data_IF_441102612296
#
_entry.id   IF_441102612296
#
_cell.length_a   1.000
_cell.length_b   1.000
_cell.length_c   1.000
_cell.angle_alpha   90.00
_cell.angle_beta   90.00
_cell.angle_gamma   90.00
#
_symmetry.space_group_name_H-M   'P 1'
#
loop_
_entity.id
_entity.type
_entity.pdbx_description
1 polymer ?
#
# COMPACT_ATOMS: atom_id res chain seq x y z
N UNK A 1 -18.76 -10.04 -10.55
CA UNK A 1 -17.36 -9.52 -10.61
C UNK A 1 -17.74 -8.06 -9.93
N UNK A 2 -17.22 -7.86 -9.25
CA UNK A 2 -17.25 -6.49 -8.51
C UNK A 2 -16.74 -5.45 -9.36
N UNK A 3 -17.04 -4.49 -9.46
CA UNK A 3 -16.49 -3.32 -10.76
C UNK A 3 -15.31 -2.87 -10.15
N UNK A 4 -14.66 -1.96 -10.59
CA UNK A 4 -13.44 -1.15 -9.70
C UNK A 4 -13.79 -0.04 -9.20
N UNK A 5 -14.88 1.17 -9.14
CA UNK A 5 -15.47 1.95 -8.33
C UNK A 5 -16.14 1.36 -6.99
N UNK A 6 -16.67 -0.31 -7.22
CA UNK A 6 -16.73 -1.09 -6.11
C UNK A 6 -15.71 -1.10 -5.28
N UNK A 7 -15.26 -1.99 -5.35
CA UNK A 7 -13.58 -2.20 -5.15
C UNK A 7 -13.11 -1.20 -4.47
N UNK A 8 -13.24 0.04 -4.98
CA UNK A 8 -12.63 1.60 -4.55
C UNK A 8 -13.41 1.69 -2.98
N UNK A 9 -14.69 2.03 -3.44
CA UNK A 9 -15.62 2.06 -2.58
C UNK A 9 -15.70 1.71 -1.21
N UNK A 10 -15.13 0.13 -1.17
CA UNK A 10 -15.77 -0.33 -0.35
C UNK A 10 -13.88 -0.54 0.95
N UNK A 11 -12.68 -0.27 -0.18
CA UNK A 11 -11.50 -0.12 0.64
C UNK A 11 -11.75 1.33 1.20
N UNK A 12 -12.49 2.75 0.60
CA UNK A 12 -12.37 3.81 1.30
C UNK A 12 -13.36 3.98 2.62
N UNK A 13 -14.36 3.23 2.79
CA UNK A 13 -15.57 2.21 4.12
C UNK A 13 -14.60 2.25 5.47
N UNK A 14 -13.51 1.50 4.66
CA UNK A 14 -12.56 0.27 5.61
C UNK A 14 -11.61 1.12 6.22
N UNK A 15 -11.17 2.61 4.86
CA UNK A 15 -10.22 3.53 5.88
C UNK A 15 -10.95 4.29 6.55
N UNK A 16 -12.29 4.93 6.66
CA UNK A 16 -13.11 5.63 7.41
C UNK A 16 -13.39 5.25 8.72
N UNK A 17 -13.72 3.59 8.74
CA UNK A 17 -13.90 3.36 10.06
C UNK A 17 -12.54 2.67 10.73
N UNK A 18 -11.10 2.40 10.15
CA UNK A 18 -10.45 2.56 11.08
C UNK A 18 -9.36 3.55 11.26
N UNK A 19 -9.90 4.97 10.44
CA UNK A 19 -9.66 6.53 11.15
C UNK A 19 -10.54 6.70 11.96
N UNK A 20 -11.92 6.41 11.86
CA UNK A 20 -12.73 6.92 13.23
C UNK A 20 -12.12 5.68 14.49
N UNK A 21 -11.88 5.08 14.44
CA UNK A 21 -11.07 4.05 15.59
C UNK A 21 -9.51 4.65 15.91
N UNK A 22 -9.06 5.16 15.08
CA UNK A 22 -7.55 5.50 15.12
C UNK A 22 -7.91 7.07 15.70
N UNK A 23 -8.79 8.11 15.72
CA UNK A 23 -9.44 9.00 16.62
C UNK A 23 -9.99 8.73 17.89
N UNK A 24 -10.51 7.91 18.04
CA UNK A 24 -10.78 7.11 19.21
C UNK A 24 -9.78 6.51 20.25
N UNK A 25 -8.71 5.76 19.48
CA UNK A 25 -7.68 5.71 20.12
C UNK A 25 -6.83 7.07 21.13
N UNK A 26 -6.92 7.92 20.17
CA UNK A 26 -5.69 9.07 20.57
C UNK A 26 -6.35 9.68 21.57
N UNK A 27 -8.29 10.14 21.39
CA UNK A 27 -8.67 10.59 22.29
C UNK A 27 -8.69 10.12 23.72
N UNK A 28 -8.64 8.73 23.64
CA UNK A 28 -8.46 7.74 25.29
C UNK A 28 -7.35 7.76 25.80
N UNK A 29 -6.38 8.18 24.93
CA UNK A 29 -4.78 8.01 25.20
C UNK A 29 -4.58 8.80 25.90
N UNK A 30 -4.17 9.37 27.23
CA UNK A 30 -3.50 10.60 27.82
C UNK A 30 -3.74 10.37 29.47
N UNK A 31 -3.65 11.76 29.98
CA UNK A 31 -3.80 11.42 31.50
C UNK A 31 -4.81 11.13 32.14
N UNK A 32 -6.21 11.70 31.19
CA UNK A 32 -7.21 11.38 31.68
C UNK A 32 -8.07 10.30 30.85
N UNK A 33 -7.09 9.53 30.05
CA UNK A 33 -7.62 8.42 29.01
C UNK A 33 -7.47 7.03 29.52
N UNK A 34 -9.04 6.56 28.97
CA UNK A 34 -8.81 5.02 29.69
C UNK A 34 -7.61 4.18 28.91
N UNK A 35 -7.22 4.03 28.21
CA UNK A 35 -6.26 3.90 27.69
C UNK A 35 -4.79 4.02 28.24
N UNK A 36 -4.17 2.91 28.48
CA UNK A 36 -3.08 3.34 28.86
C UNK A 36 -1.67 3.36 27.38
N UNK A 37 -0.59 3.89 27.72
CA UNK A 37 0.52 4.42 26.29
C UNK A 37 0.70 2.55 25.55
N UNK A 38 1.34 2.05 25.94
CA UNK A 38 1.50 0.94 25.56
C UNK A 38 0.04 0.55 24.80
N UNK A 39 -0.89 0.28 25.44
CA UNK A 39 -2.60 -0.42 25.25
C UNK A 39 -2.76 0.48 23.64
N UNK A 40 -2.89 1.84 23.14
CA UNK A 40 -2.98 2.93 22.54
C UNK A 40 -1.83 2.72 21.36
N UNK A 41 -0.64 2.19 22.26
CA UNK A 41 0.64 2.04 20.82
C UNK A 41 0.42 0.11 20.40
N UNK A 42 -0.26 -0.63 20.93
CA UNK A 42 -0.60 -1.66 20.12
C UNK A 42 -1.82 -1.76 19.29
N UNK A 43 -2.91 -1.21 19.87
CA UNK A 43 -3.91 -0.60 19.07
C UNK A 43 -3.72 0.00 17.66
N UNK A 44 -2.79 1.01 17.24
CA UNK A 44 -2.45 2.15 16.37
C UNK A 44 -1.74 0.75 15.14
N UNK A 45 -0.89 -0.04 15.91
CA UNK A 45 -0.53 -1.00 15.01
C UNK A 45 -1.30 -1.84 14.23
N UNK A 46 -2.13 -2.61 15.42
CA UNK A 46 -2.91 -3.42 14.04
C UNK A 46 -4.21 -2.56 13.39
N UNK A 47 -4.46 -1.25 13.34
CA UNK A 47 -5.29 -0.10 13.11
C UNK A 47 -4.55 -0.18 11.39
N UNK A 48 -3.31 0.49 11.97
CA UNK A 48 -2.22 0.30 10.89
C UNK A 48 -1.82 -0.83 9.74
N UNK A 49 -1.94 -2.25 10.25
CA UNK A 49 -1.72 -3.24 9.21
C UNK A 49 -3.01 -3.81 9.01
N UNK A 50 -3.79 -3.27 9.54
CA UNK A 50 -4.81 -3.77 8.73
C UNK A 50 -5.45 -2.34 7.22
N UNK A 51 -5.01 -1.70 7.81
CA UNK A 51 -5.23 0.11 6.65
C UNK A 51 -3.92 -0.76 5.59
N UNK A 52 -2.55 -1.25 5.92
CA UNK A 52 -1.85 -1.44 4.65
C UNK A 52 -2.19 -2.67 3.85
N UNK A 53 -2.97 -3.77 4.89
CA UNK A 53 -3.55 -5.29 4.13
C UNK A 53 -4.56 -4.82 3.12
N UNK A 54 -5.59 -3.97 3.97
CA UNK A 54 -6.34 -2.94 3.04
C UNK A 54 -6.41 -2.84 1.35
N UNK A 55 -5.74 -2.07 1.47
CA UNK A 55 -4.21 -1.47 -0.08
C UNK A 55 -4.11 -2.47 -0.61
N UNK A 56 -2.79 -3.28 0.03
CA UNK A 56 -2.37 -4.60 -0.74
C UNK A 56 -3.62 -5.19 -1.28
N UNK A 57 -5.01 -5.92 -0.73
CA UNK A 57 -6.08 -6.21 -1.21
C UNK A 57 -6.47 -5.74 -2.11
N UNK A 58 -6.47 -4.37 -2.31
CA UNK A 58 -7.77 -2.96 -3.39
C UNK A 58 -6.30 -3.54 -4.17
N UNK A 59 -5.30 -3.03 -4.01
CA UNK A 59 -4.32 -3.64 -5.28
C UNK A 59 -4.31 -4.61 -6.12
N UNK A 60 -4.46 -5.85 -5.75
CA UNK A 60 -4.36 -7.30 -6.00
C UNK A 60 -5.44 -7.70 -6.86
N UNK A 61 -7.06 -7.01 -6.53
CA UNK A 61 -8.18 -7.11 -6.81
C UNK A 61 -8.48 -6.58 -8.15
N UNK A 62 -7.63 -5.09 -8.28
CA UNK A 62 -8.01 -4.05 -9.02
C UNK A 62 -6.79 -4.68 -10.89
N UNK A 63 -5.61 -5.50 -10.14
CA UNK A 63 -4.79 -5.78 -11.38
C UNK A 63 -5.69 -6.95 -11.80
N UNK A 64 -6.09 -7.92 -10.98
CA UNK A 64 -6.92 -9.32 -11.47
C UNK A 64 -8.18 -9.11 -12.21
N UNK A 65 -8.81 -8.09 -11.70
CA UNK A 65 -10.09 -7.18 -12.80
C UNK A 65 -9.52 -6.83 -14.01
N UNK A 66 -8.54 -6.16 -13.81
CA UNK A 66 -8.13 -5.51 -15.43
C UNK A 66 -7.61 -6.94 -16.00
N UNK A 67 -6.78 -7.62 -15.38
CA UNK A 67 -6.63 -8.55 -15.97
C UNK A 67 -7.48 -9.82 -16.91
N UNK A 68 -8.43 -9.80 -16.26
CA UNK A 68 -9.78 -10.31 -16.44
C UNK A 68 -10.50 -9.91 -17.64
N UNK A 69 -11.03 -8.40 -17.60
CA UNK A 69 -11.52 -7.57 -18.24
C UNK A 69 -11.27 -6.97 -19.49
N UNK A 70 -9.82 -6.96 -19.46
CA UNK A 70 -9.15 -6.15 -20.70
C UNK A 70 -9.66 -7.19 -21.94
N UNK A 71 -9.73 -6.48 -23.04
CA UNK A 71 -9.54 -7.06 -24.03
C UNK A 71 -8.25 -7.96 -24.47
N UNK A 72 -8.25 -9.20 -25.36
CA UNK A 72 -7.19 -9.75 -25.83
C UNK A 72 -6.23 -8.37 -26.27
N UNK A 73 -7.16 -7.73 -27.17
CA UNK A 73 -5.95 -6.63 -28.19
C UNK A 73 -5.24 -5.50 -26.94
N UNK A 74 -5.75 -5.96 -25.69
CA UNK A 74 -4.91 -4.85 -24.55
C UNK A 74 -4.23 -6.00 -23.65
N UNK A 75 -3.89 -7.22 -23.60
CA UNK A 75 -3.25 -7.86 -23.09
C UNK A 75 -1.60 -8.29 -23.81
N UNK A 76 -0.78 -8.78 -23.21
CA UNK A 76 0.45 -9.03 -23.79
C UNK A 76 0.67 -10.64 -24.24
N UNK A 77 1.37 -10.65 -25.36
CA UNK A 77 1.21 -11.96 -26.10
C UNK A 77 0.80 -13.18 -25.46
N UNK A 78 2.18 -13.41 -24.14
CA UNK A 78 2.59 -14.67 -23.11
C UNK A 78 1.44 -14.83 -22.55
N UNK A 79 0.50 -13.53 -22.32
CA UNK A 79 -0.90 -13.73 -21.32
C UNK A 79 -2.12 -13.67 -21.91
N UNK A 80 -2.11 -13.94 -23.62
CA UNK A 80 -3.28 -14.17 -24.35
C UNK A 80 -3.15 -15.83 -24.39
N UNK A 81 -2.30 -16.69 -24.07
CA UNK A 81 -2.15 -18.19 -23.98
C UNK A 81 -3.18 -18.25 -23.05
N UNK A 82 -2.58 -17.84 -21.51
CA UNK A 82 -3.14 -18.35 -20.57
C UNK A 82 -5.03 -18.00 -20.75
N UNK A 83 -5.71 -17.03 -21.22
CA UNK A 83 -6.51 -16.94 -20.82
C UNK A 83 -8.11 -17.60 -21.77
N UNK A 84 -7.32 -18.44 -22.51
CA UNK A 84 -8.10 -19.95 -23.09
C UNK A 84 -9.14 -20.53 -22.23
N UNK A 85 -9.11 -20.47 -21.17
CA UNK A 85 -10.04 -21.25 -20.28
C UNK A 85 -11.00 -20.70 -19.42
N UNK A 86 -11.83 -21.96 -19.11
CA UNK A 86 -12.89 -21.40 -18.68
C UNK A 86 -13.62 -20.43 -17.55
N UNK A 87 -12.34 -19.72 -16.59
CA UNK A 87 -12.71 -18.95 -16.12
C UNK A 87 -11.71 -17.92 -16.04
N UNK A 88 -11.96 -16.61 -16.77
CA UNK A 88 -10.82 -15.43 -16.89
C UNK A 88 -10.21 -15.27 -15.66
N UNK A 89 -11.26 -14.54 -14.47
CA UNK A 89 -10.67 -14.63 -13.11
C UNK A 89 -9.74 -15.41 -12.39
N UNK A 90 -10.28 -16.86 -12.52
CA UNK A 90 -9.53 -18.18 -11.60
C UNK A 90 -7.77 -18.02 -12.87
N UNK A 91 -8.33 -17.79 -14.10
CA UNK A 91 -6.73 -17.54 -15.03
C UNK A 91 -6.03 -16.40 -14.12
N UNK A 92 -6.31 -15.15 -14.21
CA UNK A 92 -5.89 -14.15 -13.79
C UNK A 92 -4.97 -14.03 -11.94
N UNK A 93 -6.02 -14.60 -11.27
CA UNK A 93 -5.56 -15.29 -10.10
C UNK A 93 -3.89 -16.10 -10.16
N UNK A 94 -4.31 -17.24 -11.17
CA UNK A 94 -3.27 -18.40 -11.53
C UNK A 94 -1.84 -17.85 -12.18
N UNK A 95 -2.46 -16.96 -12.80
CA UNK A 95 -1.67 -15.76 -13.62
C UNK A 95 -0.20 -15.22 -12.68
N UNK A 96 -1.38 -14.17 -11.12
CA UNK A 96 -0.55 -13.62 -10.30
C UNK A 96 0.21 -14.25 -9.26
N UNK A 97 0.25 -16.55 -9.69
CA UNK A 97 0.51 -16.70 -8.53
C UNK A 97 1.56 -17.30 -8.74
N UNK A 98 1.79 -17.92 -10.55
CA UNK A 98 2.72 -18.97 -10.72
C UNK A 98 3.90 -18.20 -11.64
N UNK A 99 3.51 -17.05 -12.30
CA UNK A 99 4.62 -16.00 -13.73
C UNK A 99 5.75 -16.06 -12.70
N UNK A 100 5.78 -15.73 -11.54
CA UNK A 100 7.20 -15.13 -10.87
C UNK A 100 7.90 -16.35 -9.79
N UNK A 101 7.87 -17.06 -10.56
CA UNK A 101 8.36 -18.68 -9.24
C UNK A 101 7.14 -19.11 -8.54
N UNK A 102 6.90 -20.68 -8.56
CA UNK A 102 6.38 -21.24 -8.09
C UNK A 102 6.20 -21.05 -6.62
N UNK A 103 7.37 -20.34 -5.95
CA UNK A 103 7.70 -20.64 -4.84
C UNK A 103 8.15 -19.03 -4.20
N UNK A 104 7.21 -18.53 -4.79
CA UNK A 104 7.84 -16.08 -4.43
C UNK A 104 6.45 -16.49 -4.00
N UNK A 105 6.57 -15.60 -3.00
CA UNK A 105 5.97 -14.88 -2.18
C UNK A 105 5.57 -13.46 -2.75
N UNK A 106 3.96 -13.43 -3.20
CA UNK A 106 4.49 -11.81 -4.10
C UNK A 106 3.86 -10.61 -3.44
N UNK A 107 4.70 -10.10 -2.88
CA UNK A 107 4.88 -8.49 -2.33
C UNK A 107 3.88 -7.60 -2.66
N UNK A 108 2.83 -7.25 -2.08
CA UNK A 108 2.00 -6.45 -2.74
C UNK A 108 2.30 -5.08 -1.80
N UNK A 109 3.18 -5.18 -0.59
CA UNK A 109 3.64 -3.82 -0.42
C UNK A 109 4.37 -2.74 -0.95
N UNK A 110 5.12 -3.67 -1.99
CA UNK A 110 5.79 -2.89 -2.84
C UNK A 110 4.79 -2.02 -4.00
N UNK A 111 4.47 -0.60 -4.42
CA UNK A 111 3.49 -0.27 -5.35
C UNK A 111 4.29 -0.48 -6.73
N UNK A 112 5.58 -0.34 -6.71
CA UNK A 112 6.62 -0.42 -8.02
C UNK A 112 6.58 -1.93 -8.81
N UNK A 113 6.57 -2.79 -7.98
CA UNK A 113 6.25 -4.23 -8.52
C UNK A 113 5.47 -4.28 -8.73
N UNK A 114 4.00 -4.07 -7.89
CA UNK A 114 2.71 -3.77 -8.81
C UNK A 114 2.80 -3.48 -10.33
N UNK A 115 2.73 -2.14 -10.41
CA UNK A 115 3.07 -1.47 -11.92
C UNK A 115 4.07 -2.10 -12.56
N UNK A 116 5.13 -2.80 -12.11
CA UNK A 116 6.32 -3.58 -13.44
C UNK A 116 5.31 -5.11 -13.06
N UNK A 117 4.27 -5.36 -12.53
CA UNK A 117 4.16 -6.55 -13.52
C UNK A 117 2.80 -6.77 -14.29
N UNK A 118 1.91 -4.91 -13.81
CA UNK A 118 0.58 -4.63 -14.51
C UNK A 118 1.38 -3.87 -16.07
N UNK A 119 2.22 -3.54 -16.13
CA UNK A 119 3.02 -3.36 -17.59
C UNK A 119 3.36 -4.99 -18.37
N UNK A 120 4.23 -5.95 -17.35
CA UNK A 120 4.70 -7.36 -17.68
C UNK A 120 3.33 -7.83 -19.24
N UNK A 121 2.10 -7.23 -18.27
CA UNK A 121 0.78 -8.16 -18.85
C UNK A 121 -0.10 -7.55 -19.77
N UNK A 122 -0.49 -6.08 -18.99
CA UNK A 122 -1.19 -4.91 -19.71
C UNK A 122 -0.44 -4.38 -20.61
N UNK A 123 -1.29 -4.07 -21.61
CA UNK A 123 -0.83 -2.48 -22.62
C UNK A 123 -0.62 -1.48 -21.94
N UNK A 124 0.40 -0.35 -23.10
CA UNK A 124 0.16 1.09 -22.04
C UNK A 124 -1.27 1.29 -21.81
N UNK A 125 -1.61 2.09 -20.87
CA UNK A 125 -2.59 2.81 -20.79
C UNK A 125 -3.64 1.80 -19.66
N UNK A 126 -3.43 0.80 -18.65
CA UNK A 126 -3.48 0.42 -18.07
C UNK A 126 -3.72 1.39 -16.12
N UNK A 127 -4.11 0.80 -15.43
CA UNK A 127 -4.67 2.22 -14.38
C UNK A 127 -3.50 2.64 -13.46
N UNK A 128 -2.76 1.67 -13.69
CA UNK A 128 -1.09 1.46 -12.77
C UNK A 128 0.27 2.39 -13.88
N UNK A 129 -0.54 2.76 -14.93
CA UNK A 129 0.70 3.01 -16.13
C UNK A 129 0.23 5.17 -15.44
N UNK A 130 1.43 5.78 -15.64
CA UNK A 130 1.15 7.18 -16.05
C UNK A 130 -0.03 7.60 -16.65
N UNK A 131 -0.22 8.81 -16.59
CA UNK A 131 -1.26 9.29 -16.93
C UNK A 131 -1.67 9.72 -18.47
N UNK A 132 -0.34 9.60 -19.09
CA UNK A 132 0.16 10.51 -20.09
C UNK A 132 1.17 9.44 -20.83
N UNK A 133 0.92 9.64 -22.31
CA UNK A 133 2.25 9.02 -23.12
C UNK A 133 3.21 10.26 -23.15
N UNK A 134 4.59 9.02 -21.90
CA UNK A 134 5.50 9.93 -21.95
C UNK A 134 6.46 9.03 -22.94
N UNK A 135 7.06 10.04 -24.02
CA UNK A 135 8.15 9.26 -25.37
C UNK A 135 9.06 8.45 -24.40
N UNK A 136 9.22 6.86 -25.05
CA UNK A 136 9.67 6.21 -24.68
C UNK A 136 11.13 6.14 -24.11
N UNK A 137 11.72 7.54 -24.93
CA UNK A 137 13.02 8.26 -24.18
C UNK A 137 13.04 8.83 -23.42
N UNK A 138 12.24 9.17 -22.42
CA UNK A 138 12.05 10.33 -21.56
C UNK A 138 10.86 9.53 -20.31
N UNK A 139 10.91 8.12 -20.64
CA UNK A 139 10.06 7.58 -19.68
C UNK A 139 11.16 7.35 -18.02
N UNK A 140 11.11 7.44 -17.21
CA UNK A 140 11.80 7.26 -16.34
C UNK A 140 11.51 5.61 -15.64
N UNK A 141 12.32 4.87 -15.40
CA UNK A 141 12.55 3.47 -15.23
C UNK A 141 11.27 2.86 -14.48
N UNK A 142 10.63 3.83 -13.75
CA UNK A 142 9.83 3.46 -12.43
C UNK A 142 8.30 4.75 -12.56
N UNK A 143 8.32 5.01 -13.59
CA UNK A 143 6.92 6.11 -14.16
C UNK A 143 5.62 5.13 -13.61
N UNK A 144 4.77 5.89 -12.55
CA UNK A 144 3.59 5.19 -12.22
C UNK A 144 2.57 5.97 -12.06
N UNK A 145 1.26 5.42 -12.26
CA UNK A 145 -0.19 6.34 -11.97
C UNK A 145 -0.08 7.26 -10.95
N UNK A 146 0.87 6.77 -10.17
CA UNK A 146 0.99 7.91 -8.37
C UNK A 146 1.77 8.93 -8.54
N UNK A 147 1.52 9.85 -7.82
CA UNK A 147 3.06 10.61 -8.13
C UNK A 147 3.86 10.26 -7.29
N UNK A 148 4.95 10.40 -8.00
CA UNK A 148 6.38 10.39 -7.12
C UNK A 148 6.15 10.13 -4.99
N UNK A 149 5.76 11.68 -4.94
CA UNK A 149 5.85 11.45 -2.90
C UNK A 149 5.07 10.08 -2.71
N UNK A 150 3.59 9.86 -3.18
CA UNK A 150 2.54 8.69 -2.84
C UNK A 150 3.77 7.55 -2.34
N UNK A 151 4.10 7.51 -3.96
CA UNK A 151 5.39 6.18 -3.97
C UNK A 151 6.21 5.93 -3.08
N UNK A 152 7.10 7.20 -2.61
CA UNK A 152 7.72 7.41 -1.85
C UNK A 152 7.06 6.86 -0.18
N UNK A 153 5.90 7.71 0.19
CA UNK A 153 5.57 7.49 1.23
C UNK A 153 4.49 6.11 1.29
N UNK A 154 4.21 5.14 0.34
CA UNK A 154 3.89 4.09 0.26
C UNK A 154 5.33 3.01 0.76
N UNK A 155 6.54 3.26 -0.01
CA UNK A 155 7.63 2.58 0.92
C UNK A 155 8.23 2.73 1.92
N UNK A 156 7.69 4.19 2.07
CA UNK A 156 7.93 3.89 3.91
C UNK A 156 6.78 3.40 5.02
N UNK A 157 5.62 3.43 4.29
CA UNK A 157 4.53 2.52 4.93
C UNK A 157 4.86 1.16 5.15
N UNK A 158 5.61 0.87 3.95
CA UNK A 158 5.78 -1.09 3.37
C UNK A 158 7.47 -1.20 5.22
N UNK A 159 8.23 0.02 5.40
CA UNK A 159 9.25 -0.20 6.55
C UNK A 159 8.10 -0.36 7.69
N UNK A 160 7.49 0.51 8.27
CA UNK A 160 6.93 0.67 9.58
C UNK A 160 6.15 -0.77 9.23
N UNK A 161 5.60 -1.54 8.39
CA UNK A 161 4.81 -2.30 8.19
C UNK A 161 5.91 -3.40 8.73
N UNK A 162 6.87 -3.62 8.45
CA UNK A 162 7.97 -4.99 8.16
C UNK A 162 8.35 -5.19 9.55
N UNK A 163 8.04 -3.55 10.33
CA UNK A 163 8.51 -3.16 11.91
C UNK A 163 7.83 -4.17 12.90
N UNK A 164 6.08 -3.82 12.12
CA UNK A 164 4.87 -4.05 13.42
C UNK A 164 5.57 -5.33 13.26
N UNK A 165 5.05 -6.26 11.98
CA UNK A 165 5.30 -7.27 11.40
C UNK A 165 6.08 -8.67 11.76
N UNK A 166 7.20 -8.04 11.94
CA UNK A 166 8.10 -9.57 11.73
C UNK A 166 9.20 -9.21 13.00
N UNK A 167 9.07 -8.21 13.17
CA UNK A 167 10.17 -8.14 15.06
C UNK A 167 11.55 -8.88 14.31
N UNK A 168 11.65 -8.21 12.94
CA UNK A 168 13.19 -8.89 13.12
C UNK A 168 14.34 -7.66 12.87
N UNK A 169 15.57 -7.89 13.46
CA UNK A 169 16.83 -7.38 13.61
C UNK A 169 16.77 -6.27 12.31
N UNK A 170 16.67 -6.98 10.93
CA UNK A 170 16.61 -6.46 9.57
C UNK A 170 15.55 -5.26 9.58
N UNK A 171 14.38 -5.36 10.22
CA UNK A 171 12.78 -4.59 9.88
C UNK A 171 13.12 -3.43 10.74
N UNK A 172 13.31 -3.92 11.71
CA UNK A 172 14.30 -2.82 13.09
C UNK A 172 14.78 -1.93 12.38
N UNK A 173 16.35 -2.06 12.39
CA UNK A 173 17.06 -1.30 11.37
C UNK A 173 16.58 -0.94 10.02
N UNK A 174 15.70 -1.19 9.69
CA UNK A 174 15.16 -0.22 8.54
C UNK A 174 14.20 0.69 8.82
N UNK A 175 13.18 0.60 9.70
CA UNK A 175 12.67 1.14 10.70
C UNK A 175 13.64 2.23 11.00
N UNK A 176 14.06 2.26 11.83
CA UNK A 176 15.27 2.62 12.45
C UNK A 176 15.74 4.18 11.54
N UNK A 177 16.32 3.81 10.62
CA UNK A 177 16.86 4.34 9.12
C UNK A 177 15.65 5.63 9.26
N UNK A 178 14.61 5.02 8.93
CA UNK A 178 13.45 5.68 8.60
C UNK A 178 13.24 7.04 9.30
N UNK A 179 13.34 6.65 10.60
CA UNK A 179 12.82 7.14 11.83
C UNK A 179 14.21 8.49 12.07
N UNK A 180 15.53 8.09 11.52
CA UNK A 180 16.77 9.11 11.49
C UNK A 180 17.10 9.91 10.36
N UNK A 181 15.75 9.38 9.15
CA UNK A 181 15.96 9.97 8.34
C UNK A 181 14.91 11.03 7.48
N UNK A 182 14.86 11.64 6.62
CA UNK A 182 13.95 12.66 6.17
C UNK A 182 13.17 11.71 5.76
N UNK A 183 11.18 12.25 6.10
CA UNK A 183 11.26 13.77 6.41
C UNK A 183 11.29 13.68 8.48
N UNK A 184 11.52 12.76 9.22
CA UNK A 184 11.34 12.80 10.15
C UNK A 184 12.48 13.54 11.26
N UNK A 185 13.56 13.06 10.67
CA UNK A 185 15.20 13.38 10.92
C UNK A 185 15.12 13.46 12.63
N UNK A 186 14.14 12.37 13.52
CA UNK A 186 13.97 12.43 14.78
C UNK A 186 15.41 12.58 15.58
N UNK A 187 15.80 13.44 16.39
CA UNK A 187 16.74 13.71 17.45
C UNK A 187 17.05 12.41 18.32
N UNK A 188 18.40 12.06 18.77
CA UNK A 188 18.41 10.84 19.57
C UNK A 188 17.70 10.79 20.90
N UNK A 189 17.66 11.80 21.21
CA UNK A 189 16.35 11.97 22.70
C UNK A 189 14.80 11.44 22.19
N UNK A 190 14.97 11.72 21.29
CA UNK A 190 13.11 11.40 21.24
C UNK A 190 13.36 9.91 20.38
N UNK A 191 14.04 8.94 19.91
CA UNK A 191 14.28 8.26 18.97
C UNK A 191 14.39 6.80 20.61
N UNK A 192 14.55 7.60 22.13
CA UNK A 192 14.82 6.88 22.92
C UNK A 192 13.50 6.08 23.00
N UNK A 193 13.79 4.89 23.33
CA UNK A 193 11.92 4.01 23.51
C UNK A 193 10.98 4.12 22.65
N UNK A 194 11.56 4.59 20.99
CA UNK A 194 10.30 4.78 19.97
C UNK A 194 10.33 2.79 19.82
N UNK A 195 8.94 2.85 19.79
CA UNK A 195 8.22 1.71 18.67
C UNK A 195 7.52 2.16 17.54
N UNK A 196 7.33 1.51 16.58
CA UNK A 196 6.09 1.36 15.43
C UNK A 196 5.17 2.20 16.27
N UNK A 197 4.35 1.46 17.19
CA UNK A 197 3.19 1.93 17.59
C UNK A 197 3.37 3.25 17.93
N UNK A 198 4.67 3.88 19.15
CA UNK A 198 4.47 5.13 19.42
C UNK A 198 5.01 6.03 18.31
N UNK A 199 5.48 5.50 17.44
CA UNK A 199 5.86 6.19 16.56
C UNK A 199 4.60 6.27 15.56
N UNK A 200 3.96 6.15 15.73
CA UNK A 200 2.11 5.79 14.51
C UNK A 200 1.33 7.13 15.03
N UNK A 201 1.33 6.79 16.65
CA UNK A 201 0.81 7.80 16.80
C UNK A 201 1.09 9.84 18.21
N UNK A 202 2.62 9.39 17.88
CA UNK A 202 2.85 10.81 18.32
C UNK A 202 3.64 11.60 17.57
N UNK A 203 4.12 11.20 16.28
CA UNK A 203 5.22 11.66 15.65
C UNK A 203 4.41 12.44 14.52
N UNK A 204 4.01 13.44 14.13
CA UNK A 204 3.64 14.57 13.42
C UNK A 204 4.34 14.16 11.84
N UNK A 205 3.59 14.07 10.71
CA UNK A 205 3.76 13.81 9.32
C UNK A 205 2.90 15.07 8.62
N UNK A 206 3.09 15.99 7.94
CA UNK A 206 2.36 17.18 7.07
C UNK A 206 1.26 17.51 8.15
N UNK A 207 1.84 18.08 9.43
CA UNK A 207 0.36 18.47 10.36
C UNK A 207 -0.64 17.42 10.64
N UNK A 208 -0.37 16.25 11.14
CA UNK A 208 -1.32 15.19 11.27
C UNK A 208 -0.26 13.80 12.05
N UNK A 209 -0.86 12.83 12.59
CA UNK A 209 -0.01 11.85 12.94
C UNK A 209 0.28 11.26 12.29
N UNK A 210 1.39 10.12 12.18
CA UNK A 210 1.34 9.52 11.07
C UNK A 210 0.72 8.27 10.66
N UNK A 211 -0.41 7.72 11.60
CA UNK A 211 -0.58 7.00 11.52
C UNK A 211 -2.45 7.86 10.24
N UNK A 212 -3.02 9.14 11.03
CA UNK A 212 -3.48 9.89 10.28
C UNK A 212 -3.20 9.77 8.26
N UNK A 213 -2.05 10.42 8.32
CA UNK A 213 -0.99 10.86 7.07
C UNK A 213 -1.51 9.59 6.36
N UNK A 214 -0.99 8.22 6.82
CA UNK A 214 -0.97 7.27 6.14
C UNK A 214 -2.80 6.51 5.63
N UNK A 215 -3.64 6.53 6.23
CA UNK A 215 -4.94 6.97 5.82
C UNK A 215 -5.39 8.17 4.78
N UNK A 216 -4.86 8.75 5.16
CA UNK A 216 -5.03 10.05 4.04
C UNK A 216 -4.39 9.94 2.97
N UNK A 217 -3.00 9.06 2.71
CA UNK A 217 -2.02 8.86 1.16
C UNK A 217 -3.12 7.82 0.71
N UNK A 218 -3.26 6.61 1.33
CA UNK A 218 -3.82 5.37 1.02
C UNK A 218 -5.35 5.75 0.27
N UNK A 219 -5.91 6.75 0.80
CA UNK A 219 -7.70 7.22 0.33
C UNK A 219 -7.22 7.65 -1.06
N UNK A 220 -6.12 8.89 -0.44
CA UNK A 220 -5.87 9.10 -2.25
C UNK A 220 -5.34 8.60 -3.23
N UNK A 221 -4.04 7.80 -2.67
CA UNK A 221 -3.83 7.03 -3.63
C UNK A 221 -4.87 6.04 -4.47
N UNK A 222 -5.99 5.10 -3.86
CA UNK A 222 -7.30 4.77 -4.60
C UNK A 222 -8.20 5.36 -5.11
N UNK A 223 -8.36 6.71 -4.92
CA UNK A 223 -9.05 8.04 -5.91
C UNK A 223 -8.62 8.23 -6.96
N UNK A 224 -6.93 8.04 -6.99
CA UNK A 224 -6.03 8.37 -8.47
C UNK A 224 -6.05 6.75 -8.94
N UNK A 225 -6.26 5.72 -8.66
CA UNK A 225 -5.96 4.37 -9.30
C UNK A 225 -7.44 4.12 -10.00
N UNK A 226 -8.45 4.75 -9.16
CA UNK A 226 -9.72 4.37 -9.59
C UNK A 226 -10.66 5.59 -9.45
N UNK A 227 -10.55 6.73 -10.44
CA UNK A 227 -11.44 8.18 -10.52
C UNK A 227 -12.88 7.88 -10.56
#
# INVERSE_FOLDING_TARGET
MKTAQRLRDEFIDSIIHIRGAATRVTRNSGPKGVLTAPDSHKIAEGLFLSAVTHWEELCQALLVLDLATSTLGKLRKDVRLFRTANSPVRLAELMMTHIDHPNAFYDWSEFNRICARADAYLAPGHRFSPPAPIPPATKPPHSTALPSATVEDLARFKRIRNAVAHKTDKAWESFMSLVRGAPFNMAPAQRRGITPGRFLVTQQWNGVTVIHHTLNVLEGAARVLVP
#
